data_IF_584928084347
#
_entry.id   IF_584928084347
#
_cell.length_a   1.000
_cell.length_b   1.000
_cell.length_c   1.000
_cell.angle_alpha   90.00
_cell.angle_beta   90.00
_cell.angle_gamma   90.00
#
_symmetry.space_group_name_H-M   'P 1'
#
loop_
_entity.id
_entity.type
_entity.pdbx_description
1 polymer ?
#
# COMPACT_ATOMS: atom_id res chain seq x y z
N UNK A 1 -2.08 7.54 -15.58
CA UNK A 1 -2.26 8.08 -14.41
C UNK A 1 -2.44 9.36 -14.68
N UNK A 2 -3.71 10.14 -14.70
CA UNK A 2 -4.39 11.58 -14.87
C UNK A 2 -3.30 12.53 -13.58
N UNK A 3 -2.98 13.77 -13.92
CA UNK A 3 -1.95 14.52 -13.09
C UNK A 3 -2.42 14.70 -11.90
N UNK A 4 -3.91 15.10 -12.19
CA UNK A 4 -4.65 15.95 -10.90
C UNK A 4 -4.51 14.11 -9.42
N UNK A 5 -4.34 13.06 -9.74
CA UNK A 5 -4.15 12.05 -8.92
C UNK A 5 -3.00 12.24 -7.77
N UNK A 6 -2.21 12.26 -8.66
CA UNK A 6 -0.39 12.45 -8.20
C UNK A 6 -0.84 14.13 -7.27
N UNK A 7 -1.07 14.74 -7.44
CA UNK A 7 -1.41 16.49 -6.76
C UNK A 7 -2.05 16.09 -5.64
N UNK A 8 -3.10 15.19 -5.56
CA UNK A 8 -3.41 14.80 -4.42
C UNK A 8 -3.32 14.11 -3.37
N UNK A 9 -2.62 13.09 -4.23
CA UNK A 9 -1.87 12.34 -3.62
C UNK A 9 -0.50 12.49 -2.69
N UNK A 10 -0.29 13.88 -3.38
CA UNK A 10 1.54 14.47 -3.24
C UNK A 10 0.88 15.50 -1.77
N UNK A 11 -0.61 16.15 -1.90
CA UNK A 11 -0.89 16.84 -0.52
C UNK A 11 -0.88 16.05 0.37
N UNK A 12 -1.95 14.80 -0.28
CA UNK A 12 -1.82 13.62 1.35
C UNK A 12 -1.41 13.10 1.85
N UNK A 13 -0.20 13.14 1.74
CA UNK A 13 0.99 12.07 2.06
C UNK A 13 1.51 13.51 2.89
N UNK A 14 2.00 14.25 2.43
CA UNK A 14 2.12 15.88 3.25
C UNK A 14 1.70 16.15 4.44
N UNK A 15 0.34 15.56 4.36
CA UNK A 15 -0.46 15.77 5.82
C UNK A 15 -0.51 14.55 6.23
N UNK A 16 -0.42 13.52 6.05
CA UNK A 16 0.08 12.37 6.65
C UNK A 16 1.32 12.17 7.51
N UNK A 17 2.25 12.41 6.68
CA UNK A 17 4.12 12.61 7.11
C UNK A 17 4.35 13.56 7.16
N UNK A 18 4.01 14.51 7.97
CA UNK A 18 5.03 15.91 7.84
C UNK A 18 5.82 15.81 8.50
N UNK A 19 6.45 14.93 9.48
CA UNK A 19 7.69 14.61 9.99
C UNK A 19 8.67 13.45 9.04
N UNK A 20 7.96 12.88 8.77
CA UNK A 20 8.81 11.22 7.93
C UNK A 20 9.23 11.90 6.33
N UNK A 21 10.56 11.60 6.14
CA UNK A 21 11.11 12.13 4.81
C UNK A 21 10.16 10.63 3.97
N UNK A 22 9.40 11.41 2.58
CA UNK A 22 9.11 10.34 1.53
C UNK A 22 9.88 8.98 1.57
N UNK A 23 11.67 9.57 1.52
CA UNK A 23 12.35 7.90 1.24
C UNK A 23 12.06 6.69 2.40
N UNK A 24 10.99 7.23 3.60
CA UNK A 24 10.77 6.31 4.50
C UNK A 24 9.80 5.83 4.40
N UNK A 25 8.70 5.90 3.13
CA UNK A 25 7.83 5.39 2.81
C UNK A 25 7.61 4.35 1.36
N UNK A 26 7.11 2.78 1.42
CA UNK A 26 6.68 2.01 0.60
C UNK A 26 5.36 2.68 -0.23
N UNK A 27 5.12 2.37 -1.37
CA UNK A 27 4.06 3.27 -1.91
C UNK A 27 3.21 2.35 -3.16
N UNK A 28 2.69 1.58 -3.25
CA UNK A 28 1.68 1.31 -3.97
C UNK A 28 0.58 1.10 -4.30
N UNK A 29 0.22 0.80 -5.78
CA UNK A 29 -1.00 0.56 -6.07
C UNK A 29 -1.60 -0.68 -6.29
N UNK A 30 -2.49 -0.96 -5.50
CA UNK A 30 -3.27 -2.61 -5.71
C UNK A 30 -4.29 -2.87 -6.74
N UNK A 31 -4.22 -3.91 -7.30
CA UNK A 31 -4.94 -4.41 -8.52
C UNK A 31 -6.10 -3.60 -8.57
N UNK A 32 -6.86 -3.13 -7.52
CA UNK A 32 -8.25 -2.17 -7.48
C UNK A 32 -7.73 -0.66 -7.93
N UNK A 33 -6.72 -0.51 -8.08
CA UNK A 33 -6.53 1.22 -8.00
C UNK A 33 -6.41 1.78 -6.45
N UNK A 34 -5.93 1.27 -5.47
CA UNK A 34 -5.82 1.98 -4.36
C UNK A 34 -4.79 2.31 -3.83
N UNK A 35 -4.31 2.72 -3.52
CA UNK A 35 -2.87 3.36 -2.86
C UNK A 35 -2.71 2.61 -1.66
N UNK A 36 -1.49 2.00 -1.94
CA UNK A 36 -1.51 1.40 -0.31
C UNK A 36 0.31 2.49 0.15
N UNK A 37 0.19 3.15 0.91
CA UNK A 37 1.10 3.73 2.01
C UNK A 37 1.91 3.00 2.95
N UNK A 38 3.06 2.21 3.17
CA UNK A 38 3.37 1.62 4.17
C UNK A 38 4.72 2.92 4.99
N UNK A 39 4.22 2.75 6.07
CA UNK A 39 4.98 3.53 6.99
C UNK A 39 6.40 2.55 7.87
N UNK A 40 6.80 3.01 8.89
CA UNK A 40 7.26 2.21 10.12
C UNK A 40 6.01 1.79 10.94
N UNK A 41 5.02 2.44 10.62
CA UNK A 41 4.12 2.49 11.95
C UNK A 41 3.21 1.83 11.48
N UNK A 42 2.51 1.54 9.93
CA UNK A 42 1.60 0.44 9.64
C UNK A 42 1.07 1.24 8.10
N UNK A 43 -0.01 0.69 7.75
CA UNK A 43 -0.21 0.71 6.17
C UNK A 43 -1.35 1.88 6.31
N UNK A 44 -1.35 2.79 5.13
CA UNK A 44 -2.32 3.84 5.12
C UNK A 44 -2.71 3.01 3.98
N UNK A 45 -4.36 3.10 3.66
CA UNK A 45 -4.83 2.73 2.30
C UNK A 45 -5.36 4.29 1.99
N UNK A 46 -5.46 4.68 0.49
CA UNK A 46 -6.39 5.52 0.18
C UNK A 46 -7.10 4.95 -0.44
N UNK A 47 -7.82 5.62 -0.39
CA UNK A 47 -9.34 4.47 -1.04
C UNK A 47 -10.70 5.91 -1.40
N UNK A 48 -11.51 6.00 -2.32
CA UNK A 48 -12.28 6.79 -2.90
C UNK A 48 -13.70 6.55 -2.27
N UNK A 49 -14.36 7.54 -1.54
CA UNK A 49 -15.27 7.32 -0.66
C UNK A 49 -16.32 7.25 -1.97
N UNK A 50 -17.05 6.06 -1.79
CA UNK A 50 -18.72 5.48 -2.48
C UNK A 50 -19.41 6.78 -3.23
N UNK A 51 -20.20 7.46 -1.77
CA UNK A 51 -20.85 8.14 -1.44
C UNK A 51 -20.71 9.28 -2.20
N UNK A 52 -19.33 9.67 -1.72
CA UNK A 52 -18.77 11.64 -1.35
C UNK A 52 -17.57 12.29 -2.80
N UNK A 53 -17.65 10.73 -3.36
CA UNK A 53 -16.17 10.62 -4.54
C UNK A 53 -14.91 11.38 -3.62
N UNK A 54 -14.56 11.58 -2.03
CA UNK A 54 -13.66 11.89 -1.75
C UNK A 54 -12.86 11.08 -1.62
N UNK A 55 -11.32 11.44 -1.10
CA UNK A 55 -10.52 10.38 -0.93
C UNK A 55 -10.34 10.31 0.59
N UNK A 56 -10.46 8.76 1.06
CA UNK A 56 -10.20 8.72 2.12
C UNK A 56 -9.20 7.96 2.38
N UNK A 57 -8.73 8.58 4.05
CA UNK A 57 -7.53 7.78 4.38
C UNK A 57 -8.17 6.66 5.54
N UNK A 58 -7.39 5.09 5.15
CA UNK A 58 -8.30 4.01 6.06
C UNK A 58 -6.58 3.63 6.78
N UNK A 59 -6.44 3.72 7.70
CA UNK A 59 -5.16 3.62 8.65
C UNK A 59 -5.21 2.02 9.36
N UNK A 60 -4.24 1.17 9.46
CA UNK A 60 -4.14 -0.19 9.69
C UNK A 60 -2.67 0.14 10.28
N UNK A 61 -2.87 -0.37 11.75
CA UNK A 61 -1.31 -0.76 12.21
C UNK A 61 -0.56 -1.84 12.38
N UNK A 62 0.58 -1.82 12.33
CA UNK A 62 1.50 -3.40 12.00
C UNK A 62 0.88 -4.37 12.52
N UNK A 63 0.49 -4.23 13.59
CA UNK A 63 -0.16 -5.23 14.40
C UNK A 63 -1.60 -5.94 13.56
N UNK A 64 -2.00 -5.20 13.66
CA UNK A 64 -3.40 -5.25 12.73
C UNK A 64 -3.23 -6.17 11.06
N UNK A 65 -1.93 -6.45 10.77
CA UNK A 65 -1.44 -7.09 9.15
C UNK A 65 -1.31 -8.33 9.50
N UNK A 66 -1.20 -9.24 8.81
CA UNK A 66 -0.87 -10.56 8.82
C UNK A 66 0.56 -10.91 8.37
N UNK A 67 0.99 -11.91 8.26
CA UNK A 67 2.11 -11.93 7.80
C UNK A 67 1.65 -12.05 5.93
N UNK A 68 2.89 -11.22 5.53
CA UNK A 68 2.97 -11.14 4.10
C UNK A 68 2.96 -12.52 3.29
N UNK A 69 2.29 -12.70 2.36
CA UNK A 69 2.47 -13.86 1.44
C UNK A 69 2.56 -13.71 -0.02
N UNK A 70 3.17 -14.47 -1.19
CA UNK A 70 3.56 -14.21 -2.21
C UNK A 70 2.99 -15.60 -3.10
N UNK A 71 1.87 -15.54 -4.02
CA UNK A 71 1.86 -16.24 -4.61
C UNK A 71 1.72 -15.82 -6.41
N UNK A 72 0.98 -17.42 -7.26
CA UNK A 72 1.57 -16.89 -8.59
C UNK A 72 -0.05 -17.14 -9.37
N UNK A 73 -0.31 -16.28 -9.98
CA UNK A 73 -1.63 -16.02 -10.15
C UNK A 73 -1.67 -16.01 -11.99
N UNK A 74 -2.05 -16.55 -12.86
CA UNK A 74 -1.71 -16.53 -14.61
C UNK A 74 -0.81 -16.46 -14.67
N UNK A 75 0.43 -16.29 -14.41
CA UNK A 75 1.73 -15.97 -14.60
C UNK A 75 2.18 -14.60 -14.07
N UNK A 76 1.59 -14.20 -13.20
CA UNK A 76 1.80 -12.70 -12.55
C UNK A 76 2.22 -13.18 -11.05
N UNK A 77 2.70 -12.42 -10.22
CA UNK A 77 3.69 -12.77 -8.78
C UNK A 77 2.67 -11.86 -8.64
N UNK A 78 2.14 -12.23 -7.04
CA UNK A 78 1.02 -11.23 -6.42
C UNK A 78 1.65 -11.17 -5.16
N UNK A 79 1.77 -10.52 -4.38
CA UNK A 79 1.82 -10.14 -2.74
C UNK A 79 0.74 -9.59 -2.21
N UNK A 80 0.20 -10.52 -1.05
CA UNK A 80 -0.85 -10.36 -0.61
C UNK A 80 -0.67 -9.79 0.79
N UNK A 81 -1.73 -8.83 0.98
CA UNK A 81 -0.95 -8.39 2.17
C UNK A 81 -2.57 -8.29 2.88
N UNK A 82 -3.01 -8.85 3.93
CA UNK A 82 -4.14 -9.33 4.87
C UNK A 82 -4.01 -8.53 6.16
N UNK A 83 -5.26 -7.71 6.43
CA UNK A 83 -5.38 -7.38 7.24
C UNK A 83 -5.76 -8.18 8.38
N UNK A 84 -6.46 -8.48 9.66
CA UNK A 84 -6.68 -9.36 11.17
C UNK A 84 -8.33 -9.00 10.61
N UNK A 85 -8.86 -8.18 9.87
CA UNK A 85 -10.17 -7.41 9.65
C UNK A 85 -10.77 -7.90 8.04
N UNK A 86 -9.74 -9.25 7.82
CA UNK A 86 -10.49 -9.56 6.28
C UNK A 86 -10.15 -8.79 5.09
N UNK A 87 -9.58 -7.58 5.06
CA UNK A 87 -8.93 -6.84 4.19
C UNK A 87 -8.10 -7.28 3.27
N UNK A 88 -8.33 -7.78 2.25
CA UNK A 88 -7.12 -8.10 1.32
C UNK A 88 -6.56 -7.05 0.28
N UNK A 89 -5.45 -6.59 -0.14
CA UNK A 89 -4.70 -5.95 -0.99
C UNK A 89 -3.89 -6.91 -1.76
N UNK A 90 -3.77 -6.43 -3.37
CA UNK A 90 -2.53 -7.35 -4.26
C UNK A 90 -1.79 -6.57 -4.72
N UNK A 91 -0.65 -6.23 -4.55
CA UNK A 91 0.01 -5.76 -5.72
C UNK A 91 0.54 -6.64 -6.70
N UNK A 92 0.49 -6.79 -7.93
CA UNK A 92 0.86 -7.37 -8.84
C UNK A 92 2.58 -6.88 -9.69
N UNK A 93 3.40 -8.00 -9.59
CA UNK A 93 4.36 -8.08 -9.74
C UNK A 93 4.95 -8.75 -11.53
N UNK A 94 5.56 -8.39 -12.25
CA UNK A 94 5.98 -9.17 -13.47
C UNK A 94 6.87 -9.98 -13.65
N UNK A 95 7.72 -9.82 -12.37
CA UNK A 95 8.82 -10.68 -11.95
C UNK A 95 8.94 -11.12 -10.83
N UNK A 96 9.38 -12.34 -10.21
CA UNK A 96 8.89 -13.05 -8.91
C UNK A 96 10.20 -11.89 -7.99
N UNK A 97 11.36 -11.50 -8.48
CA UNK A 97 12.34 -10.95 -7.75
C UNK A 97 12.06 -9.54 -7.15
N UNK A 98 10.82 -8.65 -8.09
CA UNK A 98 10.68 -7.97 -8.24
C UNK A 98 9.38 -7.87 -6.84
N UNK A 99 8.97 -8.67 -6.43
CA UNK A 99 7.45 -9.43 -5.90
C UNK A 99 8.53 -9.44 -4.10
N UNK A 100 9.68 -10.40 -4.72
CA UNK A 100 10.05 -10.71 -3.76
C UNK A 100 11.37 -9.74 -2.41
N UNK A 101 11.35 -8.43 -3.43
CA UNK A 101 12.28 -6.98 -3.22
C UNK A 101 11.00 -6.63 -2.43
N UNK A 102 10.10 -6.38 -2.48
CA UNK A 102 8.68 -5.41 -2.37
C UNK A 102 8.70 -6.22 -0.94
N UNK A 103 8.46 -7.41 -0.92
CA UNK A 103 8.07 -8.58 0.19
C UNK A 103 9.19 -7.77 1.28
N UNK A 104 10.30 -7.98 0.81
CA UNK A 104 11.70 -7.54 2.20
C UNK A 104 11.31 -6.12 2.21
N UNK A 105 11.00 -5.33 1.22
CA UNK A 105 11.23 -4.15 1.50
C UNK A 105 9.56 -3.46 3.01
N UNK A 106 8.81 -4.21 2.59
CA UNK A 106 8.20 -3.74 3.67
C UNK A 106 8.26 -4.57 5.09
N UNK A 107 9.17 -6.00 5.00
CA UNK A 107 9.19 -6.53 6.28
C UNK A 107 9.72 -5.70 7.08
N UNK A 108 10.84 -5.12 6.09
CA UNK A 108 12.04 -3.83 7.20
C UNK A 108 11.59 -2.71 7.38
N UNK A 109 10.49 -2.22 6.69
CA UNK A 109 9.99 -1.43 7.75
C UNK A 109 9.37 -1.43 8.24
N UNK A 110 8.40 -2.64 8.83
CA UNK A 110 7.64 -3.30 9.65
C UNK A 110 8.07 -3.73 10.65
N UNK A 111 9.26 -3.94 10.60
CA UNK A 111 10.42 -4.44 12.01
C UNK A 111 10.21 -3.40 13.06
#
# INVERSE_FOLDING_TARGET
>A
MKETSFLLLQAQLRTLFPNEGLHQLAIYEDQMEKILIFSSRGLHVLEEDDLTKRPRNVYFTADCLKPFALRQNAGVFELVIETLGSRTFILAFPDQMDAHQAMQTLIDLLA
#
